data_IF_043085834627
#
_entry.id   IF_043085834627
#
_cell.length_a   1.000
_cell.length_b   1.000
_cell.length_c   1.000
_cell.angle_alpha   90.00
_cell.angle_beta   90.00
_cell.angle_gamma   90.00
#
_symmetry.space_group_name_H-M   'P 1'
#
loop_
_entity.id
_entity.type
_entity.pdbx_description
1 polymer ?
#
# COMPACT_ATOMS: atom_id res chain seq x y z
N UNK A 1 14.63 10.86 -19.39
CA UNK A 1 13.50 11.09 -19.79
C UNK A 1 12.85 11.09 -18.92
N UNK A 2 12.02 12.17 -18.67
CA UNK A 2 10.88 12.22 -17.95
C UNK A 2 9.58 11.59 -18.73
N UNK A 3 8.71 11.10 -17.63
CA UNK A 3 7.38 10.34 -18.74
C UNK A 3 6.51 11.50 -17.75
N UNK A 4 5.34 11.67 -18.86
CA UNK A 4 3.97 12.24 -18.54
C UNK A 4 3.78 12.01 -17.02
N UNK A 5 3.04 13.10 -16.32
CA UNK A 5 2.69 12.28 -14.73
C UNK A 5 1.32 11.57 -15.42
N UNK A 6 0.23 11.58 -16.20
CA UNK A 6 -0.99 10.45 -16.59
C UNK A 6 -0.28 8.84 -16.27
N UNK A 7 1.42 9.21 -17.36
CA UNK A 7 1.37 7.66 -17.62
C UNK A 7 2.45 7.11 -16.15
N UNK A 8 2.92 7.79 -15.47
CA UNK A 8 3.58 7.72 -14.25
C UNK A 8 2.36 7.13 -12.95
N UNK A 9 1.10 8.23 -13.16
CA UNK A 9 0.12 7.24 -12.61
C UNK A 9 -0.82 6.06 -12.50
N UNK A 10 -0.85 5.94 -14.17
CA UNK A 10 -1.39 4.73 -14.83
C UNK A 10 -0.48 3.54 -14.49
N UNK A 11 0.95 3.39 -14.57
CA UNK A 11 2.06 2.64 -14.26
C UNK A 11 2.07 2.30 -12.26
N UNK A 12 1.72 3.24 -11.27
CA UNK A 12 1.51 3.22 -10.20
C UNK A 12 0.00 2.43 -9.94
N UNK A 13 -0.69 2.61 -10.75
CA UNK A 13 -2.41 2.40 -10.58
C UNK A 13 -2.13 0.88 -11.26
N UNK A 14 -1.29 0.34 -12.35
CA UNK A 14 -1.21 -1.16 -12.83
C UNK A 14 -0.24 -1.74 -11.68
N UNK A 15 0.88 -1.31 -11.19
CA UNK A 15 1.74 -1.56 -10.01
C UNK A 15 0.84 -2.31 -8.86
N UNK A 16 -0.18 -1.67 -8.36
CA UNK A 16 -1.05 -2.05 -6.98
C UNK A 16 -1.86 -3.09 -7.43
N UNK A 17 -2.21 -2.85 -8.53
CA UNK A 17 -3.17 -4.07 -9.03
C UNK A 17 -2.77 -4.91 -9.20
N UNK A 18 -1.12 -4.79 -9.85
CA UNK A 18 -0.43 -6.46 -10.35
C UNK A 18 -0.03 -6.90 -8.87
N UNK A 19 -0.05 -5.86 -7.92
CA UNK A 19 0.76 -6.71 -6.77
C UNK A 19 -0.53 -7.37 -5.76
N UNK A 20 -1.98 -6.57 -5.88
CA UNK A 20 -2.77 -7.52 -5.16
C UNK A 20 -3.30 -9.04 -5.76
N UNK A 21 -2.96 -8.82 -7.57
CA UNK A 21 -3.51 -9.98 -8.16
C UNK A 21 -2.36 -11.13 -7.83
N UNK A 22 -1.17 -11.14 -7.79
CA UNK A 22 -0.13 -11.38 -7.15
C UNK A 22 0.07 -12.12 -5.92
N UNK A 23 -0.64 -10.82 -5.06
CA UNK A 23 -1.09 -11.55 -3.17
C UNK A 23 -2.15 -12.56 -3.14
N UNK A 24 -3.41 -12.49 -3.91
CA UNK A 24 -4.66 -12.96 -4.08
C UNK A 24 -3.66 -14.30 -4.72
N UNK A 25 -2.93 -14.69 -5.69
CA UNK A 25 -2.39 -15.72 -6.22
C UNK A 25 -2.01 -16.40 -5.32
N UNK A 26 -1.22 -15.88 -4.44
CA UNK A 26 -0.42 -16.76 -3.60
C UNK A 26 -1.07 -17.27 -2.07
N UNK A 27 -2.01 -16.51 -1.51
CA UNK A 27 -2.90 -16.25 -0.70
C UNK A 27 -3.77 -18.38 -1.41
N UNK A 28 -4.11 -18.30 -2.28
CA UNK A 28 -4.76 -19.20 -2.68
C UNK A 28 -4.05 -20.25 -2.94
N UNK A 29 -3.47 -20.52 -3.49
CA UNK A 29 -1.59 -21.37 -3.06
C UNK A 29 -2.17 -21.90 -2.08
N UNK A 30 -1.73 -21.05 -0.76
CA UNK A 30 -1.73 -21.35 0.65
C UNK A 30 -3.08 -22.25 0.93
N UNK A 31 -4.31 -21.93 0.29
CA UNK A 31 -5.76 -22.29 0.53
C UNK A 31 -5.11 -23.51 0.06
N UNK A 32 -4.83 -24.23 -1.16
CA UNK A 32 -4.96 -25.33 -1.83
C UNK A 32 -4.03 -26.05 -1.34
N UNK A 33 -2.88 -25.51 -0.61
CA UNK A 33 -2.15 -26.63 0.43
C UNK A 33 -2.74 -27.28 1.62
N UNK A 34 -3.39 -26.35 2.38
CA UNK A 34 -4.15 -26.36 3.46
C UNK A 34 -5.06 -27.44 2.80
N UNK A 35 -5.69 -26.97 1.72
CA UNK A 35 -7.32 -27.93 1.53
C UNK A 35 -6.70 -29.71 1.07
N UNK A 36 -5.25 -29.44 0.37
CA UNK A 36 -4.66 -31.09 0.71
C UNK A 36 -4.04 -31.95 2.18
N UNK A 37 -4.15 -31.24 3.02
CA UNK A 37 -3.61 -31.56 4.25
C UNK A 37 -2.23 -31.46 4.15
N UNK A 38 -1.70 -30.07 3.68
CA UNK A 38 -0.29 -30.06 3.58
C UNK A 38 -0.43 -28.90 4.94
N UNK A 39 0.65 -29.59 6.22
CA UNK A 39 0.44 -28.72 6.60
C UNK A 39 2.04 -28.34 7.46
N UNK A 40 2.13 -27.39 7.95
CA UNK A 40 3.64 -27.28 8.42
C UNK A 40 4.74 -27.95 8.84
N UNK A 41 3.94 -29.31 9.68
CA UNK A 41 4.35 -29.57 10.60
C UNK A 41 5.73 -30.97 9.66
N UNK A 42 5.61 -30.84 8.54
CA UNK A 42 6.51 -31.67 7.74
C UNK A 42 7.70 -30.85 7.78
N UNK A 43 9.43 -30.70 7.52
CA UNK A 43 10.05 -30.14 7.30
C UNK A 43 9.96 -29.48 5.79
N UNK A 44 9.51 -30.14 5.00
CA UNK A 44 9.20 -30.17 3.35
C UNK A 44 8.26 -29.37 3.06
N UNK A 45 7.18 -29.63 3.55
CA UNK A 45 6.05 -28.68 3.63
C UNK A 45 5.93 -27.30 4.25
N UNK A 46 6.96 -27.36 5.38
CA UNK A 46 6.95 -26.29 6.15
C UNK A 46 7.71 -24.85 4.93
N UNK A 47 9.03 -25.82 4.40
CA UNK A 47 9.87 -25.01 3.64
C UNK A 47 8.68 -24.34 2.36
N UNK A 48 7.73 -25.36 1.73
CA UNK A 48 6.91 -24.41 0.84
C UNK A 48 5.82 -23.60 1.41
N UNK A 49 5.74 -23.60 2.53
CA UNK A 49 4.83 -22.47 3.37
C UNK A 49 5.39 -21.43 3.66
N UNK A 50 6.61 -21.47 3.60
CA UNK A 50 7.43 -20.28 4.60
C UNK A 50 7.44 -19.47 2.84
N UNK A 51 7.91 -19.77 1.49
CA UNK A 51 7.96 -19.65 -0.02
C UNK A 51 7.21 -18.73 -0.05
N UNK A 52 5.77 -18.96 0.29
CA UNK A 52 4.63 -18.87 -0.36
C UNK A 52 3.91 -18.01 0.42
N UNK A 53 4.45 -17.91 1.65
CA UNK A 53 4.15 -16.98 3.16
C UNK A 53 5.10 -15.25 2.00
N UNK A 54 6.88 -15.65 2.70
CA UNK A 54 7.06 -14.87 2.28
C UNK A 54 6.89 -13.26 0.35
N UNK A 55 6.21 -14.55 0.13
CA UNK A 55 5.85 -13.81 -1.53
C UNK A 55 4.59 -13.41 -1.62
N UNK A 56 3.71 -13.66 -1.07
CA UNK A 56 2.54 -13.30 -0.76
C UNK A 56 2.66 -11.58 0.64
N UNK A 57 3.86 -12.00 1.17
CA UNK A 57 4.12 -10.61 2.00
C UNK A 57 4.70 -9.65 1.47
N UNK A 58 5.75 -10.24 0.35
CA UNK A 58 6.78 -9.12 -0.56
C UNK A 58 5.37 -8.21 -1.27
N UNK A 59 5.00 -9.25 -1.50
CA UNK A 59 3.40 -7.98 -2.79
C UNK A 59 2.79 -7.52 -1.91
N UNK A 60 2.16 -7.87 -1.06
CA UNK A 60 1.44 -7.13 -0.29
C UNK A 60 1.70 -5.67 0.43
N UNK A 61 3.22 -6.15 1.42
CA UNK A 61 4.27 -5.05 1.27
C UNK A 61 4.34 -3.79 -0.28
N UNK A 62 5.01 -4.34 -1.30
CA UNK A 62 5.03 -3.48 -2.55
C UNK A 62 4.13 -2.67 -2.77
N UNK A 63 2.57 -3.62 -2.72
CA UNK A 63 1.26 -3.00 -2.77
C UNK A 63 1.28 -1.40 -1.99
N UNK A 64 1.31 -2.13 -0.46
CA UNK A 64 1.30 -0.83 0.60
C UNK A 64 2.18 -0.06 0.34
N UNK A 65 3.43 0.17 -0.01
CA UNK A 65 4.49 1.44 -0.55
C UNK A 65 3.97 2.14 -1.91
N UNK A 66 3.76 0.98 -3.09
CA UNK A 66 2.60 1.71 -4.18
C UNK A 66 1.78 2.61 -3.68
N UNK A 67 0.44 2.32 -3.17
CA UNK A 67 -0.30 2.96 -2.49
C UNK A 67 -0.10 4.12 -1.57
N UNK A 68 1.19 4.46 -0.97
CA UNK A 68 1.35 5.26 -0.10
C UNK A 68 1.84 6.34 -0.68
N UNK A 69 2.71 5.86 -2.01
CA UNK A 69 3.68 7.44 -2.93
C UNK A 69 2.35 7.77 -3.69
N UNK A 70 0.72 6.86 -3.94
CA UNK A 70 -0.04 7.29 -4.64
C UNK A 70 -1.04 8.63 -3.92
N UNK A 71 -1.05 8.25 -2.38
CA UNK A 71 -1.17 8.79 -1.71
C UNK A 71 -0.80 10.91 -1.64
N UNK A 72 0.72 10.12 -1.18
CA UNK A 72 1.45 11.80 -1.26
C UNK A 72 1.12 12.28 -2.08
N UNK A 73 1.05 11.83 -3.40
CA UNK A 73 1.18 12.27 -4.68
C UNK A 73 -0.01 12.96 -5.12
N UNK A 74 -1.29 12.75 -5.12
CA UNK A 74 -2.55 13.14 -4.69
C UNK A 74 -2.83 13.95 -3.93
N UNK A 75 -2.68 13.22 -2.89
CA UNK A 75 -2.58 14.50 -1.57
C UNK A 75 -1.92 15.87 -1.45
N UNK A 76 -0.92 15.53 -1.74
CA UNK A 76 0.12 16.73 -2.04
C UNK A 76 0.53 16.79 -0.74
N UNK A 77 1.75 15.56 -0.27
CA UNK A 77 2.09 15.65 1.16
C UNK A 77 3.35 16.02 0.98
N UNK A 78 3.87 16.22 0.21
CA UNK A 78 5.14 16.78 -0.21
C UNK A 78 5.95 16.33 0.57
N UNK A 79 6.26 14.57 0.75
CA UNK A 79 7.57 13.74 1.45
C UNK A 79 8.06 13.54 0.23
N UNK A 80 9.37 13.17 0.58
CA UNK A 80 10.66 12.99 -0.59
C UNK A 80 9.78 11.22 -0.97
N UNK A 81 10.74 10.49 -1.68
CA UNK A 81 10.23 9.35 -2.01
C UNK A 81 10.74 8.38 -1.03
N UNK A 82 11.71 8.55 -0.05
CA UNK A 82 12.76 7.47 1.36
C UNK A 82 12.00 8.39 2.11
N UNK A 83 11.05 9.04 1.96
CA UNK A 83 10.01 9.28 3.97
C UNK A 83 8.63 8.97 3.83
N UNK A 84 8.59 8.13 2.58
CA UNK A 84 7.26 7.72 2.14
C UNK A 84 6.88 6.16 2.70
N UNK A 85 6.29 6.58 4.13
CA UNK A 85 6.32 5.06 4.96
C UNK A 85 4.65 5.74 5.75
N UNK A 86 4.26 4.71 6.59
CA UNK A 86 3.00 4.40 7.24
C UNK A 86 2.87 5.72 7.87
N UNK A 87 3.16 5.82 8.58
CA UNK A 87 4.07 6.69 9.69
C UNK A 87 3.98 8.44 9.08
N UNK A 88 4.91 8.48 8.48
CA UNK A 88 5.01 9.63 7.57
C UNK A 88 3.95 10.51 7.28
N UNK A 89 3.04 9.79 6.16
CA UNK A 89 1.67 9.46 5.44
C UNK A 89 0.85 10.02 6.73
N UNK A 90 0.65 9.43 7.55
CA UNK A 90 -0.56 9.39 8.39
C UNK A 90 -0.22 10.81 9.33
N UNK A 91 0.84 11.08 9.68
CA UNK A 91 1.44 12.16 10.26
C UNK A 91 0.60 13.67 9.33
N UNK A 92 1.33 13.68 7.87
CA UNK A 92 0.89 14.75 6.97
C UNK A 92 -0.99 14.63 6.82
N UNK A 93 -1.01 13.59 6.55
CA UNK A 93 -2.63 13.67 7.03
C UNK A 93 -3.83 14.70 8.04
N UNK A 94 -2.89 13.56 9.27
CA UNK A 94 -3.48 14.61 10.56
C UNK A 94 -3.21 15.86 10.59
N UNK A 95 -2.34 16.61 9.88
CA UNK A 95 -1.70 18.34 9.92
C UNK A 95 -2.56 18.78 8.97
N UNK A 96 -2.90 17.73 7.71
CA UNK A 96 -3.70 18.40 6.64
C UNK A 96 -5.25 18.49 7.24
N UNK A 97 -5.91 17.48 7.93
CA UNK A 97 -7.29 17.30 8.13
C UNK A 97 -7.31 18.35 9.72
N UNK A 98 -6.22 18.36 10.02
CA UNK A 98 -6.23 19.49 11.57
C UNK A 98 -6.50 20.69 10.99
N UNK A 99 -5.20 20.90 9.88
CA UNK A 99 -5.86 22.32 8.79
C UNK A 99 -6.69 22.87 8.32
N UNK A 100 -7.34 22.05 7.73
CA UNK A 100 -8.63 22.39 6.91
C UNK A 100 -10.00 22.59 8.15
N UNK A 101 -9.84 22.00 9.50
CA UNK A 101 -11.22 21.99 10.73
C UNK A 101 -10.50 23.27 10.82
N UNK A 102 -9.36 23.83 11.26
CA UNK A 102 -9.26 24.91 11.72
C UNK A 102 -9.59 26.28 10.70
N UNK A 103 -9.71 25.85 9.30
CA UNK A 103 -10.04 26.45 8.33
C UNK A 103 -11.35 26.88 8.13
N UNK A 104 -12.01 25.69 8.31
CA UNK A 104 -13.30 25.49 8.45
C UNK A 104 -13.89 26.16 9.74
N UNK A 105 -13.26 26.34 10.64
CA UNK A 105 -13.23 26.98 12.12
C UNK A 105 -13.57 28.71 11.59
N UNK A 106 -12.87 28.81 11.21
CA UNK A 106 -12.32 30.34 10.94
C UNK A 106 -13.07 30.73 10.02
N UNK A 107 -13.53 29.86 8.78
CA UNK A 107 -14.45 30.50 7.73
C UNK A 107 -16.00 30.50 8.56
N UNK A 108 -16.74 29.83 9.67
CA UNK A 108 -17.79 29.85 10.18
C UNK A 108 -17.58 30.94 11.24
N UNK A 109 -16.39 31.11 12.03
CA UNK A 109 -16.31 32.20 12.74
C UNK A 109 -15.89 33.60 12.44
N UNK A 110 -16.23 34.09 10.80
CA UNK A 110 -15.85 35.09 10.07
C UNK A 110 -16.40 35.34 8.99
N UNK A 111 -17.85 34.98 8.86
CA UNK A 111 -18.99 35.05 8.13
C UNK A 111 -18.55 36.30 7.41
N UNK A 112 -18.18 36.61 6.15
CA UNK A 112 -18.57 37.96 4.95
C UNK A 112 -19.89 38.43 5.05
#
# INVERSE_FOLDING_TARGET
MSYPNRVVKRLLEDRIEFKFYAAEKHLQILSDMEAKGETPNDSRARLNWEIEIEELLFHLLGAMDCLLDRINERLNLKLETRNVTITNVCKKLRLKKRNDLIKELWDLSNPR
#
